data_IF_958818196199
#
_entry.id   IF_958818196199
#
_cell.length_a   1.000
_cell.length_b   1.000
_cell.length_c   1.000
_cell.angle_alpha   90.00
_cell.angle_beta   90.00
_cell.angle_gamma   90.00
#
_symmetry.space_group_name_H-M   'P 1'
#
loop_
_entity.id
_entity.type
_entity.pdbx_description
1 polymer ?
#
# COMPACT_ATOMS: atom_id res chain seq x y z
N UNK A 1 -17.24 18.71 8.97
CA UNK A 1 -16.56 18.01 7.55
C UNK A 1 -17.57 17.59 6.98
N UNK A 2 -17.99 18.31 5.53
CA UNK A 2 -18.96 17.73 4.84
C UNK A 2 -18.47 16.08 3.96
N UNK A 3 -19.38 15.64 4.13
CA UNK A 3 -19.46 13.88 3.69
C UNK A 3 -18.10 13.84 1.89
N UNK A 4 -18.50 14.82 1.27
CA UNK A 4 -18.40 14.90 -0.40
C UNK A 4 -16.25 15.19 0.51
N UNK A 5 -16.22 15.97 1.45
CA UNK A 5 -14.86 16.37 1.36
C UNK A 5 -14.14 14.67 2.26
N UNK A 6 -14.66 13.98 3.07
CA UNK A 6 -14.43 12.82 3.56
C UNK A 6 -13.79 11.63 2.13
N UNK A 7 -14.89 11.83 1.65
CA UNK A 7 -14.76 10.89 0.65
C UNK A 7 -13.36 11.26 -0.61
N UNK A 8 -13.75 12.20 -0.79
CA UNK A 8 -12.30 12.41 -1.73
C UNK A 8 -11.13 12.66 -0.87
N UNK A 9 -10.92 12.88 0.07
CA UNK A 9 -9.44 12.61 0.57
C UNK A 9 -9.44 11.17 0.55
N UNK A 10 -10.55 10.44 1.26
CA UNK A 10 -10.22 8.65 1.22
C UNK A 10 -9.94 8.46 -0.01
N UNK A 11 -10.72 8.22 -1.13
CA UNK A 11 -10.11 8.40 -2.13
C UNK A 11 -8.51 8.76 -2.77
N UNK A 12 -8.01 10.27 -2.61
CA UNK A 12 -7.01 10.49 -2.61
C UNK A 12 -6.04 9.33 -2.00
N UNK A 13 -6.17 9.09 -1.16
CA UNK A 13 -5.59 8.56 -0.14
C UNK A 13 -5.40 6.56 -1.13
N UNK A 14 -6.27 6.44 -1.24
CA UNK A 14 -6.70 5.30 -1.89
C UNK A 14 -5.82 5.42 -3.49
N UNK A 15 -5.72 5.98 -4.04
CA UNK A 15 -4.88 6.40 -5.24
C UNK A 15 -3.51 6.89 -5.50
N UNK A 16 -3.16 7.25 -4.33
CA UNK A 16 -1.84 7.38 -3.89
C UNK A 16 -1.20 6.37 -3.39
N UNK A 17 -1.97 5.10 -2.77
CA UNK A 17 -1.02 4.08 -2.09
C UNK A 17 -1.52 3.19 -3.02
N UNK A 18 -2.33 2.54 -3.90
CA UNK A 18 -2.88 1.07 -4.63
C UNK A 18 -1.97 2.00 -5.97
N UNK A 19 -2.33 3.13 -6.50
CA UNK A 19 -1.40 3.24 -7.67
C UNK A 19 -0.38 3.40 -7.66
N UNK A 20 0.53 3.70 -6.25
CA UNK A 20 2.25 4.07 -6.34
C UNK A 20 2.55 2.35 -6.49
N UNK A 21 1.95 1.75 -5.90
CA UNK A 21 2.34 -0.01 -5.86
C UNK A 21 2.04 -0.42 -7.14
N UNK A 22 1.17 -0.54 -7.97
CA UNK A 22 0.92 -0.75 -9.13
C UNK A 22 1.52 -0.52 -10.01
N UNK A 23 2.05 0.86 -9.99
CA UNK A 23 3.17 1.41 -10.72
C UNK A 23 4.57 1.22 -10.29
N UNK A 24 4.59 1.12 -9.33
CA UNK A 24 6.22 0.26 -8.74
C UNK A 24 6.08 -1.38 -8.96
N UNK A 25 5.32 -1.61 -8.76
CA UNK A 25 5.18 -3.29 -9.57
C UNK A 25 5.19 -3.46 -11.13
N UNK A 26 4.14 -2.93 -11.78
CA UNK A 26 3.81 -3.18 -13.21
C UNK A 26 4.99 -2.48 -14.72
N UNK A 27 5.08 -1.24 -13.96
CA UNK A 27 6.01 -0.49 -14.72
C UNK A 27 7.42 0.05 -14.26
N UNK A 28 7.65 0.33 -12.72
CA UNK A 28 8.95 0.64 -12.82
C UNK A 28 9.49 -0.58 -12.38
N UNK A 29 9.60 -1.70 -11.96
CA UNK A 29 9.82 -2.82 -11.77
C UNK A 29 10.36 -3.26 -12.58
N UNK A 30 9.88 -4.00 -14.13
CA UNK A 30 10.57 -4.35 -15.18
C UNK A 30 11.42 -3.57 -16.10
N UNK A 31 11.22 -2.49 -15.80
CA UNK A 31 12.26 -1.80 -16.49
C UNK A 31 13.34 -1.28 -16.15
N UNK A 32 13.56 -1.34 -14.32
CA UNK A 32 14.59 -1.60 -13.60
C UNK A 32 15.24 -2.52 -14.01
N UNK A 33 14.75 -3.64 -14.15
CA UNK A 33 15.20 -5.52 -13.99
C UNK A 33 16.10 -5.19 -15.69
N UNK A 34 15.15 -4.60 -16.41
CA UNK A 34 15.73 -4.70 -17.90
C UNK A 34 17.11 -3.84 -18.00
N UNK A 35 16.51 -2.49 -17.54
CA UNK A 35 18.08 -1.30 -17.72
C UNK A 35 19.22 -1.51 -16.84
N UNK A 36 18.65 -2.11 -15.67
CA UNK A 36 20.18 -1.28 -14.45
C UNK A 36 20.68 -2.81 -14.31
N UNK A 37 21.99 -2.81 -13.85
CA UNK A 37 22.70 -3.23 -13.30
C UNK A 37 21.99 -4.19 -11.62
N UNK A 38 22.26 -5.21 -10.96
CA UNK A 38 21.76 -5.70 -9.64
C UNK A 38 22.46 -4.29 -8.94
N UNK A 39 23.13 -3.91 -8.31
CA UNK A 39 23.19 -2.73 -7.20
C UNK A 39 22.95 -1.58 -8.00
N UNK A 40 23.07 -1.18 -8.39
CA UNK A 40 22.17 0.24 -9.60
C UNK A 40 20.97 -0.11 -9.30
N UNK A 41 20.09 -1.22 -8.77
CA UNK A 41 18.89 -1.56 -8.86
C UNK A 41 18.79 -1.56 -7.63
N UNK A 42 19.45 -2.06 -6.91
CA UNK A 42 18.84 -2.00 -5.24
C UNK A 42 19.09 -0.35 -5.14
N UNK A 43 20.12 -0.37 -5.36
CA UNK A 43 20.08 1.53 -4.95
C UNK A 43 19.03 2.38 -5.55
N UNK A 44 18.48 2.21 -6.29
CA UNK A 44 17.16 2.68 -6.80
C UNK A 44 15.82 2.33 -6.22
N UNK A 45 15.71 1.03 -6.28
CA UNK A 45 14.57 0.68 -5.17
C UNK A 45 14.50 1.01 -3.47
N UNK A 46 15.67 1.31 -3.09
CA UNK A 46 16.28 2.01 -1.58
C UNK A 46 15.61 3.27 -1.64
N UNK A 47 15.93 4.07 -2.69
CA UNK A 47 15.81 5.31 -2.92
C UNK A 47 14.10 5.89 -3.38
N UNK A 48 13.24 5.07 -4.00
CA UNK A 48 12.36 4.79 -4.33
C UNK A 48 11.26 4.53 -3.13
N UNK A 49 11.46 3.47 -2.14
CA UNK A 49 10.95 3.49 -0.90
C UNK A 49 11.35 4.38 -0.02
N UNK A 50 12.24 5.03 0.05
CA UNK A 50 12.51 5.90 0.36
C UNK A 50 11.78 7.11 0.97
N UNK A 51 11.25 7.19 -0.21
CA UNK A 51 10.37 8.75 -0.47
C UNK A 51 8.99 8.12 -0.53
N UNK A 52 8.82 7.17 -1.26
CA UNK A 52 6.99 6.94 -0.79
C UNK A 52 6.80 6.44 0.18
N UNK A 53 7.37 5.13 1.19
CA UNK A 53 6.99 4.86 2.12
C UNK A 53 6.53 6.04 3.04
N UNK A 54 7.14 7.10 2.96
CA UNK A 54 6.16 8.54 4.03
C UNK A 54 4.73 8.66 3.52
N UNK A 55 4.33 8.58 2.04
CA UNK A 55 3.25 8.80 0.96
C UNK A 55 2.82 7.76 1.75
N UNK A 56 2.80 6.55 1.76
CA UNK A 56 2.06 4.92 2.27
C UNK A 56 1.71 5.71 3.58
N UNK A 57 2.32 5.54 4.88
CA UNK A 57 1.71 6.40 5.96
C UNK A 57 0.78 7.10 6.04
N UNK A 58 0.86 8.29 5.18
CA UNK A 58 0.18 8.90 5.49
C UNK A 58 -1.20 8.88 4.63
N UNK A 59 -0.77 8.21 3.45
CA UNK A 59 -2.16 7.18 2.78
C UNK A 59 -2.67 6.59 4.23
N UNK A 60 -2.27 5.58 4.57
CA UNK A 60 -2.91 4.61 5.97
C UNK A 60 -3.45 5.47 6.80
N UNK A 61 -3.03 6.87 7.53
CA UNK A 61 -3.84 7.51 8.62
C UNK A 61 -4.92 8.36 8.19
N UNK A 62 -4.84 8.63 6.77
CA UNK A 62 -6.07 9.55 6.08
C UNK A 62 -6.76 8.52 5.87
N UNK A 63 -6.68 7.08 5.30
CA UNK A 63 -8.05 6.35 4.86
C UNK A 63 -8.53 5.66 6.66
N UNK A 64 -7.62 5.59 7.44
CA UNK A 64 -8.53 5.05 8.55
C UNK A 64 -9.68 6.33 9.43
N UNK A 65 -9.06 7.14 9.46
CA UNK A 65 -9.42 8.80 9.86
C UNK A 65 -10.53 8.86 9.41
N UNK A 66 -10.50 8.92 8.20
CA UNK A 66 -11.72 9.48 6.81
C UNK A 66 -12.99 7.87 6.85
N UNK A 67 -12.31 7.07 6.82
CA UNK A 67 -13.26 5.71 6.49
C UNK A 67 -13.96 5.86 8.43
N UNK A 68 -13.25 5.69 9.20
CA UNK A 68 -14.21 5.92 10.15
C UNK A 68 -14.81 6.91 10.90
N UNK A 69 -14.60 7.83 10.52
CA UNK A 69 -15.52 9.02 10.02
C UNK A 69 -16.64 9.17 9.39
N UNK A 70 -16.82 8.08 8.02
CA UNK A 70 -17.76 8.51 7.38
C UNK A 70 -18.27 7.31 7.66
N UNK A 71 -18.07 6.34 8.45
CA UNK A 71 -18.89 5.19 9.00
C UNK A 71 -19.79 5.84 9.73
N UNK A 72 -19.27 6.55 11.04
CA UNK A 72 -20.05 7.03 11.85
C UNK A 72 -20.98 8.39 11.29
N UNK A 73 -20.82 9.38 10.47
CA UNK A 73 -21.56 9.89 9.77
C UNK A 73 -22.86 9.38 9.40
N UNK A 74 -22.49 7.42 8.65
CA UNK A 74 -23.34 6.88 8.28
C UNK A 74 -24.47 6.36 8.76
N UNK A 75 -24.23 6.87 10.16
CA UNK A 75 -25.03 5.88 11.47
C UNK A 75 -23.91 4.55 12.18
N UNK A 76 -23.18 4.53 11.96
CA UNK A 76 -21.93 3.65 13.09
C UNK A 76 -21.84 2.29 11.93
N UNK A 77 -20.74 1.83 12.24
CA UNK A 77 -20.53 0.72 11.90
C UNK A 77 -21.70 -0.92 12.37
N UNK A 78 -22.54 -0.14 13.41
CA UNK A 78 -23.66 -1.38 13.02
C UNK A 78 -24.43 -1.28 12.04
N UNK A 79 -24.80 -0.04 11.52
CA UNK A 79 -25.68 0.27 10.24
C UNK A 79 -25.05 -0.22 8.68
N UNK A 80 -23.67 0.07 8.81
CA UNK A 80 -23.22 0.55 7.39
C UNK A 80 -23.52 -1.03 6.78
N UNK A 81 -23.82 -1.15 5.53
CA UNK A 81 -23.66 -2.39 4.31
C UNK A 81 -22.30 -3.51 4.72
N UNK A 82 -22.67 -4.53 5.10
CA UNK A 82 -21.28 -5.81 4.72
C UNK A 82 -19.95 -5.49 4.42
N UNK A 83 -20.41 -4.78 2.96
CA UNK A 83 -19.14 -4.52 2.06
C UNK A 83 -18.19 -3.39 2.83
N UNK A 84 -18.64 -2.72 3.47
CA UNK A 84 -17.57 -1.72 4.68
C UNK A 84 -16.84 -2.73 5.35
N UNK A 85 -17.57 -3.51 6.16
CA UNK A 85 -17.14 -4.32 7.01
C UNK A 85 -15.69 -5.13 6.42
N UNK A 86 -16.09 -5.67 4.99
CA UNK A 86 -15.16 -6.51 4.97
C UNK A 86 -13.92 -5.58 4.17
N UNK A 87 -14.62 -4.25 3.46
CA UNK A 87 -13.45 -3.48 3.17
C UNK A 87 -12.37 -2.83 4.30
N UNK A 88 -12.80 -2.52 5.14
CA UNK A 88 -12.29 -2.06 6.63
C UNK A 88 -11.18 -3.47 7.20
N UNK A 89 -11.90 -4.40 6.84
CA UNK A 89 -11.03 -5.70 7.33
C UNK A 89 -9.11 -5.87 6.14
N UNK A 90 -9.96 -5.48 5.16
CA UNK A 90 -8.73 -5.64 4.27
C UNK A 90 -7.95 -4.39 4.11
N UNK A 91 -8.30 -3.45 4.42
CA UNK A 91 -7.81 -2.33 4.92
C UNK A 91 -6.45 -2.19 6.09
N UNK A 92 -7.07 -2.98 7.22
CA UNK A 92 -6.26 -3.40 8.27
C UNK A 92 -5.35 -4.51 7.96
N UNK A 93 -5.71 -5.20 7.47
CA UNK A 93 -4.81 -6.55 6.96
C UNK A 93 -3.23 -5.90 6.05
N UNK A 94 -3.87 -5.08 4.99
CA UNK A 94 -3.26 -4.14 3.69
C UNK A 94 -2.24 -3.42 5.04
N UNK A 95 -2.62 -2.67 5.62
CA UNK A 95 -1.52 -2.22 6.63
C UNK A 95 -0.61 -2.32 7.75
N UNK A 96 -1.11 -4.42 8.13
CA UNK A 96 -0.13 -4.60 9.03
C UNK A 96 0.52 -4.97 7.51
N UNK A 97 0.41 -5.78 6.41
CA UNK A 97 1.47 -6.50 5.54
C UNK A 97 2.56 -5.05 5.38
N UNK A 98 2.10 -4.00 5.60
CA UNK A 98 3.13 -2.78 4.88
C UNK A 98 3.88 -2.16 6.01
N UNK A 99 3.45 -2.49 7.61
CA UNK A 99 4.22 -2.13 8.65
C UNK A 99 4.88 -3.36 8.61
N UNK A 100 4.77 -4.18 8.56
CA UNK A 100 5.89 -5.39 8.31
C UNK A 100 7.05 -5.26 7.07
N UNK A 101 6.77 -5.11 6.30
CA UNK A 101 7.80 -4.59 4.89
C UNK A 101 8.59 -3.10 5.70
N UNK A 102 7.68 -2.45 6.24
CA UNK A 102 8.49 -1.37 6.25
C UNK A 102 9.76 -1.69 7.41
N UNK A 103 8.97 -2.21 8.57
CA UNK A 103 10.00 -2.28 9.93
C UNK A 103 10.85 -3.41 9.33
N UNK A 104 10.79 -4.46 9.02
CA UNK A 104 11.35 -5.82 8.92
C UNK A 104 12.45 -5.46 7.25
N UNK A 105 12.43 -5.64 6.08
CA UNK A 105 12.72 -5.89 5.11
C UNK A 105 13.40 -5.07 4.45
N UNK A 106 12.42 -3.35 4.24
CA UNK A 106 12.66 -2.20 4.11
C UNK A 106 14.00 -1.73 4.68
N UNK A 107 14.18 -2.19 6.11
CA UNK A 107 15.21 -1.71 7.37
C UNK A 107 16.34 -2.54 6.85
N UNK A 108 16.56 -3.86 6.90
CA UNK A 108 17.20 -4.91 6.14
C UNK A 108 17.90 -3.94 4.70
N UNK A 109 16.87 -3.87 3.61
CA UNK A 109 17.57 -3.72 2.58
C UNK A 109 18.28 -1.99 2.56
N UNK A 110 17.94 -1.22 3.67
CA UNK A 110 18.32 0.17 3.79
C UNK A 110 19.92 -0.08 4.73
N UNK A 111 19.91 -0.56 5.23
CA UNK A 111 21.04 -1.29 6.31
C UNK A 111 22.29 -2.38 4.97
N UNK A 112 21.70 -2.77 4.46
CA UNK A 112 22.72 -3.77 3.48
C UNK A 112 23.05 -3.15 2.22
N UNK A 113 22.10 -2.12 1.54
CA UNK A 113 22.79 -0.42 0.86
C UNK A 113 23.40 0.01 1.36
N UNK A 114 23.47 0.98 2.40
CA UNK A 114 24.46 1.53 2.88
C UNK A 114 25.95 0.57 3.17
N UNK A 115 25.81 -0.59 3.56
CA UNK A 115 27.06 -1.44 3.34
C UNK A 115 27.74 -1.91 2.55
N UNK A 116 26.74 -1.88 1.29
CA UNK A 116 27.19 -2.41 -0.06
C UNK A 116 27.25 -3.76 -0.12
N UNK A 117 26.73 -4.29 0.84
CA UNK A 117 25.97 -5.87 1.13
C UNK A 117 25.72 -6.26 0.16
N UNK A 118 25.83 -6.25 -1.41
CA UNK A 118 24.48 -6.50 -2.40
C UNK A 118 23.62 -8.07 -1.82
N UNK A 119 24.36 -8.98 -1.50
CA UNK A 119 23.72 -10.17 -1.76
C UNK A 119 22.46 -9.88 -0.55
N UNK A 120 22.92 -9.69 0.36
CA UNK A 120 22.07 -9.20 1.64
C UNK A 120 20.74 -8.68 1.37
N UNK A 121 21.11 -6.94 0.23
CA UNK A 121 20.38 -6.25 -0.09
C UNK A 121 19.43 -6.94 -1.38
N UNK A 122 19.66 -7.68 -1.98
CA UNK A 122 19.21 -8.48 -2.61
C UNK A 122 17.95 -9.60 -2.36
N UNK A 123 18.64 -10.48 -0.96
CA UNK A 123 17.65 -11.54 -0.12
C UNK A 123 16.55 -10.33 0.28
N UNK A 124 16.59 -9.27 0.90
CA UNK A 124 15.63 -8.51 1.35
C UNK A 124 14.73 -8.08 0.77
N UNK A 125 15.36 -7.40 -0.87
CA UNK A 125 14.22 -7.36 -2.00
C UNK A 125 13.42 -8.53 -2.26
N UNK A 126 14.14 -9.25 -2.23
CA UNK A 126 13.21 -10.82 -2.96
C UNK A 126 12.30 -11.00 -1.74
N UNK A 127 12.10 -10.66 -0.52
CA UNK A 127 11.20 -10.85 0.65
C UNK A 127 10.08 -9.35 0.09
N UNK A 128 10.53 -8.26 -0.02
CA UNK A 128 9.29 -7.17 0.00
C UNK A 128 8.86 -7.53 -1.33
N UNK A 129 9.29 -8.22 -2.77
CA UNK A 129 8.28 -8.34 -3.87
C UNK A 129 7.03 -8.68 -3.35
N UNK A 130 6.92 -10.06 -3.17
CA UNK A 130 5.29 -10.41 -3.10
C UNK A 130 4.86 -10.39 -1.96
N UNK A 131 5.49 -10.00 -0.98
CA UNK A 131 4.32 -8.82 0.16
C UNK A 131 3.96 -7.53 -0.89
N UNK A 132 4.21 -6.96 -1.74
CA UNK A 132 3.98 -5.70 -1.83
C UNK A 132 2.80 -6.03 -3.37
N UNK A 133 3.32 -7.29 -4.18
CA UNK A 133 2.48 -7.95 -4.97
C UNK A 133 0.65 -8.65 -4.58
N UNK A 134 1.16 -9.39 -3.14
CA UNK A 134 -0.38 -9.23 -2.47
C UNK A 134 -1.09 -8.28 -1.84
N UNK A 135 -0.07 -7.53 -1.46
CA UNK A 135 -0.82 -6.13 -0.78
C UNK A 135 -1.41 -5.18 -1.80
N UNK A 136 -1.03 -5.19 -3.30
CA UNK A 136 -1.82 -4.86 -4.35
C UNK A 136 -2.78 -5.32 -4.92
N UNK A 137 -2.90 -6.78 -4.74
CA UNK A 137 -3.78 -7.95 -5.25
C UNK A 137 -4.71 -7.79 -4.39
N UNK A 138 -4.57 -6.95 -3.02
CA UNK A 138 -5.71 -6.78 -1.78
C UNK A 138 -6.15 -5.38 -2.51
N UNK A 139 -5.56 -4.50 -2.84
CA UNK A 139 -5.59 -2.97 -2.80
C UNK A 139 -6.85 -2.90 -3.92
N UNK A 140 -6.33 -3.73 -5.45
CA UNK A 140 -7.53 -3.88 -6.25
C UNK A 140 -8.75 -4.35 -6.30
N UNK A 141 -8.89 -5.92 -5.12
CA UNK A 141 -9.76 -6.78 -5.01
C UNK A 141 -10.83 -5.56 -3.80
N UNK A 142 -9.90 -4.75 -3.14
CA UNK A 142 -11.01 -4.27 -2.47
C UNK A 142 -11.52 -3.25 -2.92
N UNK A 143 -11.00 -2.64 -4.14
CA UNK A 143 -11.71 -1.34 -5.18
C UNK A 143 -12.93 -2.14 -5.72
N UNK A 144 -13.11 -2.89 -6.24
CA UNK A 144 -13.74 -4.09 -6.88
C UNK A 144 -15.02 -4.04 -6.05
N UNK A 145 -14.53 -4.60 -4.68
CA UNK A 145 -15.70 -4.92 -3.64
C UNK A 145 -16.70 -3.94 -3.54
N UNK A 146 -16.00 -2.70 -3.12
CA UNK A 146 -16.92 -1.97 -2.69
C UNK A 146 -17.61 -1.68 -4.01
N UNK A 147 -17.09 -1.48 -5.63
CA UNK A 147 -18.54 -1.08 -6.40
C UNK A 147 -19.27 -2.04 -7.06
N UNK A 148 -18.60 -3.24 -6.31
CA UNK A 148 -19.55 -4.62 -7.11
C UNK A 148 -20.37 -5.46 -6.03
N UNK A 149 -19.98 -5.45 -4.64
CA UNK A 149 -20.80 -6.30 -3.51
C UNK A 149 -22.12 -5.20 -3.42
N UNK A 150 -22.79 -4.06 -3.37
CA UNK A 150 -23.49 -3.69 -3.30
C UNK A 150 -24.71 -3.98 -4.35
N UNK A 151 -24.04 -4.02 -5.32
CA UNK A 151 -24.71 -4.66 -6.62
C UNK A 151 -25.57 -5.67 -6.31
N UNK A 152 -25.17 -6.92 -5.74
CA UNK A 152 -25.07 -8.08 -5.73
C UNK A 152 -25.88 -8.61 -4.62
N UNK A 153 -26.30 -7.62 -3.29
CA UNK A 153 -27.04 -7.70 -2.45
C UNK A 153 -28.09 -6.38 -2.23
#
# INVERSE_FOLDING_TARGET
MTLKLLYLVHVLATVIWVGGMFFAHQVLRPVAMAELEPPQRLRLWNGVFRRFFPWVWTAILALILTGQALALQLGGMAVVGLHVHIMAAVGYLMTAIFAYIYFKPYAALRRAVAAENWPAAGAAQNHIRPLVATNLSLGLANIILVFVLPVLI
#
